data_IF_683381284449
#
_entry.id   IF_683381284449
#
_cell.length_a   1.000
_cell.length_b   1.000
_cell.length_c   1.000
_cell.angle_alpha   90.00
_cell.angle_beta   90.00
_cell.angle_gamma   90.00
#
_symmetry.space_group_name_H-M   'P 1'
#
loop_
_entity.id
_entity.type
_entity.pdbx_description
1 polymer ?
#
# COMPACT_ATOMS: atom_id res chain seq x y z
N UNK A 1 24.29 -52.18 22.47
CA UNK A 1 23.90 -50.64 22.00
C UNK A 1 24.84 -50.72 19.87
N UNK A 2 23.93 -51.77 19.33
CA UNK A 2 23.35 -51.14 18.43
C UNK A 2 23.04 -50.26 17.65
N UNK A 3 23.81 -50.26 16.42
CA UNK A 3 23.58 -49.02 15.46
C UNK A 3 23.95 -48.80 14.70
N UNK A 4 24.20 -49.56 14.01
CA UNK A 4 24.99 -49.48 12.35
C UNK A 4 23.65 -49.89 11.73
N UNK A 5 23.17 -48.15 11.06
CA UNK A 5 22.33 -47.82 10.40
C UNK A 5 23.20 -46.89 9.45
N UNK A 6 23.71 -47.15 8.05
CA UNK A 6 24.51 -46.58 7.33
C UNK A 6 24.01 -47.14 5.98
N UNK A 7 22.43 -47.20 5.88
CA UNK A 7 21.78 -47.37 4.66
C UNK A 7 20.66 -47.26 4.26
N UNK A 8 20.56 -45.42 3.79
CA UNK A 8 19.09 -45.44 3.66
C UNK A 8 19.13 -43.96 2.08
N UNK A 9 19.90 -44.08 1.14
CA UNK A 9 19.92 -43.42 0.61
C UNK A 9 19.90 -43.87 -1.03
N UNK A 10 18.97 -44.14 -1.33
CA UNK A 10 18.74 -44.69 -3.19
C UNK A 10 19.16 -43.54 -4.10
N UNK A 11 20.04 -44.42 -4.86
CA UNK A 11 20.70 -43.54 -6.26
C UNK A 11 19.43 -43.10 -7.02
N UNK A 12 18.78 -42.01 -7.10
CA UNK A 12 17.62 -41.57 -7.96
C UNK A 12 18.61 -41.00 -9.06
N UNK A 13 18.44 -41.70 -10.30
CA UNK A 13 19.14 -41.69 -11.34
C UNK A 13 17.63 -41.13 -12.05
N UNK A 14 17.36 -40.11 -12.58
CA UNK A 14 16.43 -39.68 -13.51
C UNK A 14 16.86 -39.14 -14.58
N UNK A 15 16.91 -40.37 -15.72
CA UNK A 15 16.98 -39.59 -17.65
C UNK A 15 16.07 -39.03 -17.41
N UNK A 16 15.75 -38.28 -18.75
CA UNK A 16 14.97 -38.11 -19.72
C UNK A 16 13.29 -37.60 -19.56
N UNK A 17 13.09 -36.48 -19.62
CA UNK A 17 11.56 -35.77 -20.14
C UNK A 17 11.60 -34.65 -20.84
N UNK A 18 12.37 -34.70 -22.21
CA UNK A 18 10.99 -33.80 -22.64
C UNK A 18 11.00 -32.47 -22.28
N UNK A 19 11.66 -31.56 -22.66
CA UNK A 19 11.32 -30.31 -23.05
C UNK A 19 10.69 -30.04 -23.90
N UNK A 20 9.21 -30.52 -24.75
CA UNK A 20 8.98 -30.09 -26.33
C UNK A 20 8.91 -28.44 -26.39
N UNK A 21 9.93 -28.19 -27.48
CA UNK A 21 9.95 -26.87 -27.86
C UNK A 21 9.05 -27.01 -29.37
N UNK A 22 7.90 -26.36 -29.36
CA UNK A 22 7.02 -26.01 -30.78
C UNK A 22 7.47 -24.76 -30.97
N UNK A 23 8.16 -25.01 -31.61
CA UNK A 23 8.21 -23.45 -32.77
C UNK A 23 6.79 -22.97 -33.36
N UNK A 24 6.57 -22.03 -33.73
CA UNK A 24 5.59 -21.16 -34.10
C UNK A 24 5.98 -20.24 -35.08
N UNK A 25 6.23 -20.40 -36.50
CA UNK A 25 6.95 -19.28 -37.37
C UNK A 25 5.65 -19.55 -37.88
N UNK A 26 5.04 -17.83 -38.46
CA UNK A 26 4.07 -17.46 -39.01
C UNK A 26 3.93 -16.02 -39.05
N UNK A 27 4.53 -15.24 -39.51
CA UNK A 27 3.86 -13.95 -39.90
C UNK A 27 3.26 -14.23 -41.43
N UNK A 28 2.29 -14.17 -42.07
CA UNK A 28 2.41 -13.43 -43.23
C UNK A 28 1.55 -12.38 -43.27
N UNK A 29 2.18 -11.29 -44.27
CA UNK A 29 2.24 -9.64 -44.10
C UNK A 29 0.36 -9.55 -44.92
N UNK A 30 0.09 -8.43 -44.91
CA UNK A 30 -0.89 -7.90 -45.87
C UNK A 30 -2.26 -8.53 -46.12
N UNK A 31 -3.71 -7.74 -45.54
CA UNK A 31 -4.27 -7.06 -46.33
C UNK A 31 -5.24 -6.16 -45.43
N UNK A 32 -5.42 -4.53 -45.31
CA UNK A 32 -6.90 -4.16 -45.35
C UNK A 32 -7.15 -3.90 -46.65
N UNK A 33 -8.45 -3.62 -46.70
CA UNK A 33 -9.30 -2.77 -46.19
C UNK A 33 -10.81 -2.52 -46.14
N UNK A 34 -11.38 -2.05 -44.98
CA UNK A 34 -12.81 -1.46 -45.43
C UNK A 34 -13.33 -0.86 -44.15
N UNK A 35 -13.38 0.83 -44.25
CA UNK A 35 -14.47 1.86 -43.50
C UNK A 35 -15.07 0.70 -41.94
N UNK A 36 -14.93 2.12 -41.02
CA UNK A 36 -14.84 3.74 -41.28
C UNK A 36 -15.46 3.97 -39.63
N UNK A 37 -14.84 4.95 -38.59
CA UNK A 37 -15.67 5.02 -37.92
C UNK A 37 -15.99 6.61 -37.96
N UNK A 38 -17.16 6.90 -37.36
CA UNK A 38 -17.97 8.17 -37.25
C UNK A 38 -16.57 9.28 -36.75
N UNK A 39 -16.97 10.49 -37.64
CA UNK A 39 -16.17 11.85 -37.51
C UNK A 39 -16.83 12.59 -36.05
N UNK A 40 -16.95 12.91 -35.24
CA UNK A 40 -17.19 14.52 -35.21
C UNK A 40 -16.18 15.16 -35.61
N UNK A 41 -16.78 16.15 -36.27
CA UNK A 41 -16.44 17.52 -36.94
C UNK A 41 -15.24 18.02 -36.24
N UNK A 42 -14.07 18.60 -36.62
CA UNK A 42 -12.86 19.24 -36.56
C UNK A 42 -12.95 20.62 -37.54
N UNK A 43 -13.36 21.49 -37.23
CA UNK A 43 -13.04 22.70 -38.09
C UNK A 43 -11.69 22.64 -38.89
N UNK A 44 -11.58 23.23 -39.98
CA UNK A 44 -9.81 22.70 -40.34
C UNK A 44 -9.28 24.14 -39.39
N UNK A 45 -8.72 23.18 -38.81
CA UNK A 45 -7.33 23.62 -38.00
C UNK A 45 -5.75 23.27 -39.75
N UNK A 46 -5.73 23.80 -40.24
CA UNK A 46 -4.54 23.93 -40.97
C UNK A 46 -3.66 23.96 -40.19
N UNK A 47 -2.93 23.42 -39.40
CA UNK A 47 -1.79 23.39 -38.39
C UNK A 47 -0.72 24.18 -39.88
N UNK A 48 -0.85 25.75 -39.46
CA UNK A 48 0.86 26.36 -40.48
C UNK A 48 1.90 25.52 -40.17
N UNK A 49 2.17 25.18 -41.71
CA UNK A 49 3.55 24.41 -42.24
C UNK A 49 4.84 24.81 -41.37
N UNK A 50 5.01 25.90 -41.26
CA UNK A 50 5.92 26.71 -41.02
C UNK A 50 6.40 26.32 -39.49
N UNK A 51 5.02 25.83 -38.27
CA UNK A 51 4.95 25.68 -36.93
C UNK A 51 5.34 24.13 -37.08
N UNK A 52 4.93 23.70 -37.81
CA UNK A 52 5.57 21.91 -37.64
C UNK A 52 7.04 21.66 -37.58
N UNK A 53 7.63 22.67 -39.07
CA UNK A 53 8.82 22.08 -39.46
C UNK A 53 9.50 22.96 -37.55
N UNK A 54 9.14 24.13 -37.36
CA UNK A 54 9.74 24.47 -36.00
C UNK A 54 9.77 22.99 -34.80
N UNK A 55 8.47 22.79 -34.83
CA UNK A 55 8.37 21.53 -33.78
C UNK A 55 9.54 20.77 -34.21
N UNK A 56 9.23 20.74 -35.36
CA UNK A 56 10.57 18.93 -35.68
C UNK A 56 11.61 19.43 -35.60
N UNK A 57 12.51 20.60 -35.95
CA UNK A 57 13.30 20.80 -35.67
C UNK A 57 14.01 21.44 -34.13
N UNK A 58 13.14 21.80 -33.41
CA UNK A 58 13.17 20.83 -31.93
C UNK A 58 12.95 20.14 -31.25
N UNK A 59 12.05 18.97 -31.98
CA UNK A 59 12.57 18.09 -31.79
C UNK A 59 13.77 17.03 -32.25
N UNK A 60 14.31 17.57 -32.88
CA UNK A 60 15.99 17.29 -33.50
C UNK A 60 16.83 17.42 -32.70
N UNK A 61 16.79 18.61 -31.96
CA UNK A 61 17.32 19.14 -31.28
C UNK A 61 17.46 18.65 -29.76
N UNK A 62 16.62 18.87 -28.96
CA UNK A 62 16.11 18.10 -28.02
C UNK A 62 17.09 16.63 -28.12
N UNK A 63 16.54 15.52 -29.31
CA UNK A 63 16.80 14.01 -29.17
C UNK A 63 18.32 14.10 -29.52
N UNK A 64 19.14 15.25 -30.01
CA UNK A 64 20.46 15.31 -30.37
C UNK A 64 21.03 15.30 -28.98
N UNK A 65 20.68 16.55 -28.46
CA UNK A 65 21.57 16.73 -26.87
C UNK A 65 20.99 15.52 -25.49
N UNK A 66 19.68 14.64 -26.19
CA UNK A 66 18.85 13.67 -24.99
C UNK A 66 20.56 12.71 -25.38
N UNK A 67 20.86 12.32 -26.59
CA UNK A 67 21.82 11.17 -27.44
C UNK A 67 23.06 11.93 -26.55
N UNK A 68 23.84 13.00 -26.83
CA UNK A 68 24.94 13.75 -26.15
C UNK A 68 25.25 13.25 -24.62
N UNK A 69 23.87 13.45 -23.83
CA UNK A 69 23.89 13.68 -22.35
C UNK A 69 23.99 12.11 -22.00
N UNK A 70 23.28 10.85 -22.80
CA UNK A 70 23.53 9.67 -23.15
C UNK A 70 25.03 8.97 -22.81
N UNK A 71 25.65 9.28 -23.95
CA UNK A 71 26.91 9.66 -24.56
C UNK A 71 27.83 9.86 -23.14
N UNK A 72 27.80 10.86 -22.84
CA UNK A 72 28.20 11.35 -21.58
C UNK A 72 28.00 10.69 -20.21
N UNK A 73 27.44 10.05 -19.86
CA UNK A 73 26.77 9.21 -18.78
C UNK A 73 27.22 7.83 -19.18
N UNK A 74 27.67 7.23 -20.10
CA UNK A 74 28.21 6.25 -21.00
C UNK A 74 29.25 6.19 -20.08
N UNK A 75 30.21 7.60 -20.83
CA UNK A 75 31.71 7.68 -20.87
C UNK A 75 32.10 7.78 -19.12
N UNK A 76 31.07 8.32 -18.59
CA UNK A 76 31.59 8.43 -17.26
C UNK A 76 31.26 7.59 -16.07
N UNK A 77 30.28 6.41 -16.30
CA UNK A 77 30.07 5.11 -16.12
C UNK A 77 31.23 4.58 -16.45
N UNK A 78 31.99 4.40 -17.99
CA UNK A 78 32.87 3.12 -18.40
C UNK A 78 34.23 3.60 -17.15
N UNK A 79 34.38 5.68 -17.07
CA UNK A 79 35.70 6.16 -16.53
C UNK A 79 35.47 5.44 -14.72
N UNK A 80 34.29 5.46 -14.43
CA UNK A 80 33.52 4.79 -13.08
C UNK A 80 34.41 3.59 -12.82
N UNK A 81 33.76 2.75 -13.77
CA UNK A 81 34.30 1.55 -13.83
C UNK A 81 35.68 0.82 -13.86
N UNK A 82 36.41 1.59 -14.55
CA UNK A 82 37.78 1.69 -14.90
C UNK A 82 38.64 2.56 -13.79
N UNK A 83 38.36 2.51 -12.78
CA UNK A 83 38.98 3.22 -11.84
C UNK A 83 38.30 2.80 -10.00
N UNK A 84 36.97 1.74 -10.51
CA UNK A 84 36.65 1.09 -9.65
C UNK A 84 38.17 0.23 -8.80
N UNK A 85 38.61 0.22 -8.15
CA UNK A 85 39.43 -1.14 -7.91
C UNK A 85 38.75 -1.96 -7.67
N UNK A 86 38.94 -3.63 -7.93
CA UNK A 86 38.49 -4.59 -7.43
C UNK A 86 37.93 -4.40 -5.77
N UNK A 87 36.73 -4.34 -5.51
CA UNK A 87 36.64 -4.75 -4.42
C UNK A 87 37.04 -5.79 -3.42
N UNK A 88 38.16 -5.63 -3.01
CA UNK A 88 39.15 -6.06 -1.85
C UNK A 88 38.57 -5.58 -0.54
N UNK A 89 38.34 -6.69 0.35
CA UNK A 89 37.99 -6.44 1.74
C UNK A 89 38.90 -5.62 2.19
N UNK A 90 38.96 -4.00 2.31
CA UNK A 90 39.81 -3.14 3.08
C UNK A 90 40.49 -3.31 4.41
N UNK A 91 41.33 -4.26 4.22
CA UNK A 91 42.04 -4.46 4.88
C UNK A 91 42.86 -3.28 6.22
N UNK A 92 41.82 -3.43 6.93
CA UNK A 92 42.08 -1.56 8.09
C UNK A 92 43.88 -2.58 8.76
N UNK A 93 44.65 -1.70 8.34
CA UNK A 93 46.24 -2.08 8.94
C UNK A 93 45.99 -1.06 10.38
N UNK A 94 45.98 -1.99 11.72
CA UNK A 94 46.01 -1.03 12.80
C UNK A 94 47.14 -0.53 12.95
N UNK A 95 48.30 -0.47 11.84
CA UNK A 95 49.35 0.70 12.07
C UNK A 95 49.18 1.42 11.42
N UNK A 96 48.01 1.72 10.95
CA UNK A 96 47.92 3.18 10.03
C UNK A 96 47.28 4.05 10.78
N UNK A 97 48.23 5.42 10.97
CA UNK A 97 47.31 7.13 11.44
C UNK A 97 46.12 7.11 11.36
N UNK A 98 45.54 6.91 10.04
CA UNK A 98 44.26 6.85 9.41
C UNK A 98 43.42 6.05 10.50
N UNK A 99 43.46 4.52 11.08
CA UNK A 99 43.03 3.70 11.80
C UNK A 99 42.04 3.78 12.64
N UNK A 100 41.57 4.74 13.35
CA UNK A 100 40.75 5.07 14.25
C UNK A 100 39.62 5.99 13.46
N UNK A 101 40.02 7.01 12.13
CA UNK A 101 38.96 7.15 11.19
C UNK A 101 38.13 6.37 10.79
N UNK A 102 38.74 5.59 10.34
CA UNK A 102 38.34 4.05 9.16
C UNK A 102 37.48 3.07 10.18
N UNK A 103 37.52 2.99 11.51
CA UNK A 103 37.12 2.48 12.24
C UNK A 103 35.89 2.83 12.90
N UNK A 104 35.77 4.13 13.06
CA UNK A 104 34.41 5.14 13.48
C UNK A 104 34.07 5.20 12.25
N UNK A 105 33.88 5.69 11.54
CA UNK A 105 32.97 5.78 9.78
C UNK A 105 32.89 4.16 9.81
N UNK A 106 33.21 2.85 9.76
CA UNK A 106 32.66 1.79 9.88
C UNK A 106 31.33 1.21 10.73
N UNK A 107 32.11 1.92 12.06
CA UNK A 107 31.44 1.71 13.07
C UNK A 107 29.57 2.74 12.76
N UNK A 108 30.37 3.62 12.38
CA UNK A 108 29.10 4.43 12.03
C UNK A 108 28.01 4.64 11.52
N UNK A 109 28.33 3.58 10.25
CA UNK A 109 28.12 3.23 9.07
C UNK A 109 26.87 2.23 9.50
N UNK A 110 27.53 1.08 9.92
CA UNK A 110 26.90 -0.22 11.02
C UNK A 110 26.09 0.49 11.88
N UNK A 111 25.72 1.78 12.84
CA UNK A 111 25.16 2.19 13.36
C UNK A 111 23.79 2.77 12.85
N UNK A 112 23.75 3.43 11.62
CA UNK A 112 23.14 3.64 10.56
C UNK A 112 22.12 2.74 10.23
N UNK A 113 22.91 1.81 9.27
CA UNK A 113 22.55 0.79 8.83
C UNK A 113 20.98 0.04 10.20
N UNK A 114 21.88 -0.43 11.31
CA UNK A 114 20.93 -1.15 11.91
C UNK A 114 19.60 -0.19 12.29
N UNK A 115 19.99 1.49 12.63
CA UNK A 115 18.71 2.29 12.74
C UNK A 115 17.95 2.22 11.88
N UNK A 116 18.27 2.00 10.80
CA UNK A 116 17.29 1.66 9.74
C UNK A 116 16.49 0.84 9.23
N UNK A 117 17.76 -0.27 9.96
CA UNK A 117 16.38 -2.00 9.87
C UNK A 117 15.48 -1.84 10.57
N UNK A 118 15.63 -1.08 12.48
CA UNK A 118 14.91 -1.23 13.33
C UNK A 118 13.70 -0.36 13.47
N UNK A 119 14.08 0.54 12.79
CA UNK A 119 12.64 1.79 12.10
C UNK A 119 12.13 1.32 11.22
N UNK A 120 12.42 0.09 10.46
CA UNK A 120 11.63 0.09 9.46
C UNK A 120 10.84 -1.15 10.07
N UNK A 121 10.98 -1.66 10.60
CA UNK A 121 10.46 -2.77 11.35
C UNK A 121 9.63 -2.10 12.48
N UNK A 122 9.96 -1.39 13.56
CA UNK A 122 8.28 -0.22 14.08
C UNK A 122 7.69 0.09 12.90
N UNK A 123 8.29 0.39 11.58
CA UNK A 123 6.96 1.11 10.78
C UNK A 123 5.89 0.34 10.38
N UNK A 124 6.87 -1.10 10.02
CA UNK A 124 5.91 -2.26 9.45
C UNK A 124 5.04 -2.47 10.30
N UNK A 125 5.55 -2.65 11.50
CA UNK A 125 4.21 -3.18 12.61
C UNK A 125 2.91 -1.90 13.01
N UNK A 126 3.27 -0.73 12.61
CA UNK A 126 2.74 0.35 13.20
C UNK A 126 1.52 0.37 12.11
N UNK A 127 2.34 0.40 11.00
CA UNK A 127 1.27 1.14 9.64
C UNK A 127 1.35 0.00 8.55
N UNK A 128 1.78 -1.21 9.00
CA UNK A 128 1.67 -2.19 7.56
C UNK A 128 2.79 -2.04 7.04
N UNK A 129 3.05 -3.31 6.54
CA UNK A 129 4.13 -3.57 5.19
C UNK A 129 3.85 -3.09 3.97
N UNK A 130 2.47 -2.70 3.42
CA UNK A 130 2.18 -2.60 2.16
C UNK A 130 2.62 -0.86 2.04
N UNK A 131 2.09 -0.05 3.37
CA UNK A 131 1.93 0.94 3.33
C UNK A 131 4.19 1.43 3.43
N UNK A 132 4.73 0.72 4.27
CA UNK A 132 5.69 1.26 4.05
C UNK A 132 6.75 1.10 2.69
N UNK A 133 6.20 -0.19 2.04
CA UNK A 133 6.93 -0.38 0.97
C UNK A 133 6.46 0.62 -0.17
N UNK A 134 5.26 0.65 -0.02
CA UNK A 134 4.86 2.17 -1.24
C UNK A 134 5.95 3.71 -0.55
N UNK A 135 5.96 4.20 0.87
CA UNK A 135 6.52 4.82 1.02
C UNK A 135 8.15 4.28 0.50
N UNK A 136 8.59 3.59 1.02
CA UNK A 136 10.19 3.50 0.23
C UNK A 136 10.33 3.66 -1.19
N UNK A 137 9.32 3.51 -1.93
CA UNK A 137 9.12 3.40 -3.49
C UNK A 137 8.84 5.00 -3.71
N UNK A 138 8.09 5.90 -2.86
CA UNK A 138 8.07 7.01 -3.26
C UNK A 138 9.51 7.69 -3.01
N UNK A 139 10.22 7.47 -2.23
CA UNK A 139 11.23 8.15 -1.59
C UNK A 139 12.44 7.41 -2.45
N UNK A 140 12.80 6.12 -3.08
CA UNK A 140 13.28 6.00 -4.01
C UNK A 140 13.17 6.72 -5.34
N UNK A 141 12.10 7.47 -6.14
CA UNK A 141 12.14 8.15 -6.40
C UNK A 141 12.13 9.80 -6.47
N UNK A 142 12.35 9.67 -5.23
CA UNK A 142 12.42 11.88 -4.67
C UNK A 142 13.95 10.90 -3.50
N UNK A 143 15.56 10.94 -4.05
CA UNK A 143 16.37 10.82 -2.75
C UNK A 143 16.43 11.66 -2.33
N UNK A 144 16.49 12.98 -2.72
CA UNK A 144 16.71 14.23 -1.94
C UNK A 144 15.66 14.66 -0.80
N UNK A 145 14.52 13.97 -0.37
CA UNK A 145 13.93 14.20 0.46
C UNK A 145 13.99 12.82 1.68
N UNK A 146 14.31 12.17 1.37
CA UNK A 146 14.81 10.90 2.07
C UNK A 146 16.18 10.98 2.84
N UNK A 147 17.10 11.96 2.93
CA UNK A 147 18.26 12.48 3.50
C UNK A 147 17.79 13.37 4.62
N UNK A 148 16.69 13.85 4.49
CA UNK A 148 16.39 14.77 5.92
C UNK A 148 15.60 14.14 6.80
N UNK A 149 15.29 12.79 6.71
CA UNK A 149 15.12 11.88 7.84
C UNK A 149 15.90 11.25 8.49
N UNK A 150 17.06 11.16 8.10
CA UNK A 150 18.34 10.40 8.33
C UNK A 150 18.48 10.73 10.06
N UNK A 151 18.01 11.76 10.28
CA UNK A 151 18.55 12.70 11.34
C UNK A 151 17.40 11.92 12.41
N UNK A 152 16.29 11.91 12.16
CA UNK A 152 15.48 11.65 13.05
C UNK A 152 15.58 10.20 13.58
N UNK A 153 14.82 10.30 14.83
CA UNK A 153 14.86 9.04 15.92
C UNK A 153 14.54 7.75 15.04
N UNK A 154 13.50 8.22 14.68
CA UNK A 154 12.68 7.26 13.21
C UNK A 154 12.71 7.23 12.08
N UNK A 155 13.44 7.13 11.42
CA UNK A 155 14.16 7.39 9.79
C UNK A 155 12.56 7.10 9.16
N UNK A 156 12.02 5.60 9.15
CA UNK A 156 11.40 4.95 8.55
C UNK A 156 9.66 5.41 8.98
N UNK A 157 9.95 6.21 9.97
CA UNK A 157 8.47 6.40 10.52
C UNK A 157 7.89 7.90 10.16
N UNK A 158 8.90 8.65 10.51
CA UNK A 158 8.80 10.45 9.82
C UNK A 158 8.54 10.54 8.68
N UNK A 159 9.26 9.12 7.99
CA UNK A 159 9.19 8.94 6.09
C UNK A 159 7.44 9.03 5.47
N UNK A 160 6.92 7.49 6.47
CA UNK A 160 5.45 7.45 6.27
C UNK A 160 4.58 8.32 6.94
N UNK A 161 4.88 9.17 7.84
CA UNK A 161 3.72 10.28 8.22
C UNK A 161 4.50 11.65 6.95
N UNK A 162 5.14 11.67 6.41
CA UNK A 162 5.40 12.65 5.22
C UNK A 162 4.75 12.18 4.50
N UNK A 163 4.83 10.86 3.75
CA UNK A 163 3.84 10.58 2.56
C UNK A 163 2.58 10.06 2.81
N UNK A 164 2.06 10.01 3.72
CA UNK A 164 0.89 10.17 4.46
C UNK A 164 -0.23 11.50 4.19
N UNK A 165 0.62 12.74 4.67
CA UNK A 165 0.63 13.79 4.33
C UNK A 165 0.98 14.28 3.12
N UNK A 166 1.89 14.00 2.00
CA UNK A 166 1.55 13.57 1.25
C UNK A 166 0.37 13.37 -0.01
N UNK A 167 0.38 12.38 0.06
CA UNK A 167 -0.83 12.09 -0.20
C UNK A 167 -2.17 12.35 -0.15
N UNK A 168 -2.42 12.78 1.15
CA UNK A 168 -3.60 13.83 1.70
C UNK A 168 -4.00 15.02 0.87
N UNK A 169 -2.23 15.37 0.81
CA UNK A 169 -2.52 16.92 0.08
C UNK A 169 -2.77 16.49 -1.49
N UNK A 170 -2.21 15.47 -2.16
CA UNK A 170 -2.54 15.44 -3.17
C UNK A 170 -3.98 14.54 -3.46
N UNK A 171 -4.66 14.03 -2.63
CA UNK A 171 -5.99 14.10 -2.55
C UNK A 171 -6.70 15.07 -2.21
N UNK A 172 -6.41 15.85 -1.67
CA UNK A 172 -7.60 17.47 -1.34
C UNK A 172 -7.27 17.94 -2.82
N UNK A 173 -6.17 18.36 -3.30
CA UNK A 173 -5.20 19.40 -4.48
C UNK A 173 -6.02 20.55 -4.25
N UNK A 174 -6.66 21.25 -5.66
CA UNK A 174 -6.55 22.88 -5.72
C UNK A 174 -7.63 23.11 -5.05
N UNK A 175 -8.38 22.10 -5.07
CA UNK A 175 -10.32 22.32 -4.11
C UNK A 175 -10.58 21.33 -2.46
N UNK A 176 -10.40 22.42 -1.91
CA UNK A 176 -10.28 21.72 -0.04
C UNK A 176 -11.59 22.07 0.22
N UNK A 177 -12.77 22.77 -0.29
CA UNK A 177 -14.24 23.12 -0.17
C UNK A 177 -15.37 21.90 -1.31
N UNK A 178 -13.99 21.35 -1.84
CA UNK A 178 -15.02 20.19 -2.64
C UNK A 178 -14.73 18.49 -1.87
N UNK A 179 -13.55 18.18 -1.25
CA UNK A 179 -13.13 17.45 -0.25
C UNK A 179 -14.01 17.62 0.92
N UNK A 180 -14.44 18.78 1.76
CA UNK A 180 -14.99 18.86 2.86
C UNK A 180 -16.44 19.12 2.02
N UNK A 181 -17.08 18.89 1.30
CA UNK A 181 -18.19 19.06 1.08
C UNK A 181 -18.79 17.03 0.59
N UNK A 182 -17.66 16.47 -0.08
CA UNK A 182 -17.71 15.13 -0.01
C UNK A 182 -17.67 14.21 1.53
N UNK A 183 -16.88 14.80 2.47
CA UNK A 183 -16.85 14.05 3.93
C UNK A 183 -17.77 14.53 4.34
N UNK A 184 -18.64 16.03 4.37
CA UNK A 184 -19.66 15.92 5.02
C UNK A 184 -20.92 15.32 4.36
N UNK A 185 -21.47 14.76 3.01
CA UNK A 185 -22.14 13.48 2.48
C UNK A 185 -21.89 12.22 2.90
N UNK A 186 -21.01 11.80 2.95
CA UNK A 186 -20.38 10.62 3.77
C UNK A 186 -21.00 10.53 5.20
N UNK A 187 -20.31 11.67 5.99
CA UNK A 187 -21.10 11.85 7.50
C UNK A 187 -22.26 11.30 7.06
N UNK A 188 -23.37 12.46 6.43
CA UNK A 188 -24.99 12.61 6.37
C UNK A 188 -25.30 11.08 5.86
N UNK A 189 -24.35 10.18 5.27
CA UNK A 189 -24.99 8.81 4.68
C UNK A 189 -24.66 8.04 5.87
N UNK A 190 -23.61 8.32 6.58
CA UNK A 190 -23.15 7.28 7.15
C UNK A 190 -24.37 7.51 8.95
N UNK A 191 -24.86 8.82 9.03
CA UNK A 191 -25.62 8.79 9.91
C UNK A 191 -27.23 8.66 9.80
N UNK A 192 -27.40 8.51 8.40
CA UNK A 192 -29.02 8.09 8.08
C UNK A 192 -28.77 6.28 8.28
N UNK A 193 -27.65 5.67 7.73
CA UNK A 193 -26.98 4.31 8.32
C UNK A 193 -27.15 3.75 9.06
N UNK A 194 -26.77 4.98 10.45
CA UNK A 194 -26.75 4.18 11.96
C UNK A 194 -28.29 4.45 12.19
N UNK A 195 -28.99 5.77 11.93
CA UNK A 195 -30.32 5.95 11.98
C UNK A 195 -31.20 4.56 11.36
N UNK A 196 -31.13 4.19 10.52
CA UNK A 196 -32.09 3.28 9.66
C UNK A 196 -31.59 1.66 10.00
N UNK A 197 -30.26 1.52 10.68
CA UNK A 197 -29.73 0.36 12.03
C UNK A 197 -30.92 0.31 12.85
N UNK A 198 -30.25 1.93 13.43
CA UNK A 198 -31.24 1.78 14.50
C UNK A 198 -32.54 1.95 14.79
N UNK A 199 -33.52 2.05 13.74
CA UNK A 199 -34.76 2.05 13.19
C UNK A 199 -34.84 0.71 12.99
N UNK A 200 -34.29 -0.60 12.71
CA UNK A 200 -34.35 -1.70 12.48
C UNK A 200 -33.54 -2.95 14.05
N UNK A 201 -33.58 -2.14 14.72
CA UNK A 201 -33.22 -2.88 16.16
C UNK A 201 -35.14 -3.09 16.78
N UNK A 202 -34.99 -4.40 16.83
CA UNK A 202 -36.55 -5.50 17.21
C UNK A 202 -37.41 -4.17 18.00
N UNK A 203 -38.10 -3.69 17.54
CA UNK A 203 -38.83 -2.64 18.72
C UNK A 203 -39.43 -3.77 19.78
N UNK A 204 -38.88 -3.68 20.92
CA UNK A 204 -39.73 -4.56 21.95
C UNK A 204 -41.25 -4.84 22.02
N UNK A 205 -41.88 -5.54 21.18
CA UNK A 205 -42.80 -6.15 21.25
C UNK A 205 -43.80 -5.32 22.28
N UNK A 206 -45.23 -4.97 21.63
CA UNK A 206 -46.05 -4.34 22.89
C UNK A 206 -46.11 -4.69 24.35
N UNK A 207 -45.68 -3.96 24.72
CA UNK A 207 -45.64 -5.21 26.49
C UNK A 207 -47.30 -5.25 26.82
N UNK A 208 -47.61 -6.18 26.84
CA UNK A 208 -49.27 -6.28 27.34
C UNK A 208 -49.07 -6.08 28.95
N UNK A 209 -48.16 -5.95 29.45
CA UNK A 209 -48.05 -5.62 31.19
C UNK A 209 -48.59 -4.04 31.02
N UNK A 210 -48.97 -3.54 30.13
CA UNK A 210 -50.03 -2.15 30.30
C UNK A 210 -51.34 -1.84 29.52
N UNK A 211 -51.21 -3.26 29.25
CA UNK A 211 -52.96 -3.46 28.59
C UNK A 211 -53.94 -4.07 29.97
N UNK A 212 -54.53 -3.07 29.85
CA UNK A 212 -55.77 -3.33 31.34
C UNK A 212 -56.61 -4.60 30.94
N UNK A 213 -56.43 -5.75 32.00
CA UNK A 213 -56.84 -6.91 32.17
C UNK A 213 -58.60 -6.83 31.62
N UNK A 214 -58.95 -6.81 30.36
CA UNK A 214 -60.23 -6.85 30.05
C UNK A 214 -60.61 -8.20 30.35
N UNK A 215 -60.41 -9.12 31.28
CA UNK A 215 -60.64 -10.23 31.30
C UNK A 215 -61.63 -9.87 32.98
N UNK A 216 -62.98 -10.24 32.66
CA UNK A 216 -63.87 -10.12 34.02
C UNK A 216 -63.61 -11.38 34.34
N UNK A 217 -62.92 -11.13 35.67
CA UNK A 217 -62.70 -12.14 36.51
C UNK A 217 -63.51 -12.18 37.91
N UNK A 218 -64.36 -12.68 37.76
CA UNK A 218 -65.17 -13.15 38.71
C UNK A 218 -64.31 -14.07 39.52
N UNK A 219 -63.29 -13.37 41.14
CA UNK A 219 -62.75 -14.17 41.54
C UNK A 219 -63.59 -14.91 42.28
N UNK A 220 -63.63 -15.96 42.86
CA UNK A 220 -64.31 -16.81 44.19
C UNK A 220 -64.22 -15.40 45.59
N UNK A 221 -65.39 -15.16 45.56
CA UNK A 221 -65.49 -14.33 46.96
C UNK A 221 -64.90 -15.22 47.92
N UNK A 222 -63.86 -15.12 48.45
CA UNK A 222 -63.31 -15.69 49.74
C UNK A 222 -63.83 -14.77 51.29
N UNK A 223 -65.06 -15.57 51.25
CA UNK A 223 -66.21 -15.62 52.66
C UNK A 223 -64.94 -16.21 53.52
N UNK A 224 -64.19 -15.34 54.36
CA UNK A 224 -63.25 -15.66 55.33
C UNK A 224 -63.62 -16.78 56.78
N UNK A 225 -62.59 -17.01 57.30
CA UNK A 225 -62.61 -17.79 58.58
C UNK A 225 -63.93 -17.81 58.95
N UNK A 226 -64.80 -19.18 59.29
CA UNK A 226 -66.10 -19.44 59.56
C UNK A 226 -66.22 -18.52 61.25
N UNK A 227 -67.18 -18.19 61.61
CA UNK A 227 -67.44 -17.32 62.94
C UNK A 227 -67.53 -18.50 64.16
N UNK A 228 -66.63 -18.66 64.96
CA UNK A 228 -66.14 -19.33 66.00
C UNK A 228 -67.37 -19.67 66.77
N UNK A 229 -68.67 -18.92 66.68
CA UNK A 229 -70.60 -19.01 66.94
C UNK A 229 -70.77 -20.48 66.21
N UNK A 230 -70.83 -20.93 65.08
CA UNK A 230 -71.07 -22.01 64.39
C UNK A 230 -70.50 -23.07 64.63
N UNK A 231 -68.57 -23.19 65.33
CA UNK A 231 -68.38 -23.59 65.82
C UNK A 231 -68.35 -24.83 67.30
N UNK A 232 -69.19 -24.39 68.13
CA UNK A 232 -69.40 -24.24 69.47
C UNK A 232 -71.06 -24.74 69.50
N UNK A 233 -72.20 -24.77 69.03
CA UNK A 233 -73.13 -25.23 68.71
C UNK A 233 -72.87 -26.89 69.56
N UNK A 234 -73.45 -27.06 70.09
CA UNK A 234 -73.47 -28.37 70.80
C UNK A 234 -74.75 -29.09 69.91
#
# INVERSE_FOLDING_TARGET
>A
MTGEDDDLFPAATFDEAETAVPETPETPEAEAPSEQPDAPEAEGKTVPLAALHSVRDENKTLKARLAEFDAVKAQVAQMAQAQQPPAQPVRIDPSDPNFGQVLAQGVQRELVHNKLQQSRFFAEREFGKEIVDETMAYFNAHPQESQRFLGEPSPFHAAVEFYKKQKVAAEIGDNPEGYASKLREQIKQEILAEMAKESVKPSRGPSLATQPNLGSRAAPEWTGPMPLDDILKP
#
